data_IF_566300656112
#
_entry.id   IF_566300656112
#
_cell.length_a   1.000
_cell.length_b   1.000
_cell.length_c   1.000
_cell.angle_alpha   90.00
_cell.angle_beta   90.00
_cell.angle_gamma   90.00
#
_symmetry.space_group_name_H-M   'P 1'
#
loop_
_entity.id
_entity.type
_entity.pdbx_description
1 polymer ?
#
# COMPACT_ATOMS: atom_id res chain seq x y z
N UNK A 1 9.95 2.38 10.46
CA UNK A 1 9.11 2.79 10.77
C UNK A 1 8.06 1.85 11.49
N UNK A 2 7.08 2.18 11.88
CA UNK A 2 6.13 1.39 12.49
C UNK A 2 4.66 1.90 12.16
N UNK A 3 3.52 0.40 11.56
CA UNK A 3 2.52 1.18 11.87
C UNK A 3 1.69 0.18 12.56
N UNK A 4 0.49 1.03 12.94
CA UNK A 4 -0.02 0.16 14.45
C UNK A 4 -1.37 1.17 14.36
N UNK A 5 -2.29 0.46 15.38
CA UNK A 5 -3.27 0.92 15.85
C UNK A 5 -4.48 -0.20 15.86
N UNK A 6 -6.00 0.12 16.24
CA UNK A 6 -6.97 -1.31 16.34
C UNK A 6 -7.59 -1.75 14.95
N UNK A 7 -7.12 -1.14 13.49
CA UNK A 7 -7.44 -1.36 11.91
C UNK A 7 -6.46 -2.90 12.42
N UNK A 8 -5.05 -2.89 12.21
CA UNK A 8 -4.30 -3.89 12.28
C UNK A 8 -5.18 -5.31 13.26
N UNK A 9 -4.98 -5.45 14.53
CA UNK A 9 -5.92 -5.89 15.58
C UNK A 9 -7.07 -6.65 14.44
N UNK A 10 -7.49 -5.40 14.05
CA UNK A 10 -9.31 -6.20 13.79
C UNK A 10 -8.85 -7.11 11.94
N UNK A 11 -7.75 -6.84 11.64
CA UNK A 11 -7.21 -7.47 10.74
C UNK A 11 -6.70 -8.85 11.00
N UNK A 12 -6.51 -9.39 11.99
CA UNK A 12 -6.02 -9.96 12.94
C UNK A 12 -4.26 -9.93 12.94
N UNK A 13 -3.79 -9.39 13.12
CA UNK A 13 -2.72 -9.14 12.84
C UNK A 13 -1.50 -7.46 14.02
N UNK A 14 -1.76 -7.82 14.85
CA UNK A 14 -2.09 -6.39 15.83
C UNK A 14 -0.38 -5.83 15.76
N UNK A 15 0.53 -6.87 15.54
CA UNK A 15 2.21 -6.09 15.67
C UNK A 15 2.62 -6.22 14.15
N UNK A 16 2.13 -6.89 13.33
CA UNK A 16 2.63 -7.54 12.41
C UNK A 16 3.83 -6.16 11.58
N UNK A 17 4.00 -4.75 11.62
CA UNK A 17 4.68 -4.06 11.12
C UNK A 17 5.03 -3.14 12.46
N UNK A 18 5.64 -3.61 13.44
CA UNK A 18 6.04 -2.80 14.62
C UNK A 18 7.76 -2.85 14.00
N UNK A 19 8.54 -1.87 13.87
CA UNK A 19 10.09 -1.55 13.96
C UNK A 19 10.77 -2.47 12.49
N UNK A 20 9.57 -1.52 11.45
CA UNK A 20 10.13 -1.96 10.09
C UNK A 20 11.22 -1.25 9.37
N UNK A 21 11.71 -2.00 8.09
CA UNK A 21 12.22 -1.36 7.27
C UNK A 21 11.62 -1.30 5.69
N UNK A 22 12.05 -0.04 5.67
CA UNK A 22 10.96 -0.54 3.93
C UNK A 22 11.64 0.37 2.84
N UNK A 23 11.85 -0.38 1.82
CA UNK A 23 12.93 -0.04 0.32
C UNK A 23 11.90 -0.08 -0.51
N UNK A 24 11.72 0.93 -1.42
CA UNK A 24 11.31 1.39 -2.11
C UNK A 24 11.92 1.82 -3.80
N UNK A 25 11.68 1.42 -4.88
CA UNK A 25 11.94 2.15 -5.83
C UNK A 25 10.59 3.15 -6.07
N UNK A 26 11.48 4.43 -6.13
CA UNK A 26 10.29 5.45 -6.44
C UNK A 26 10.27 5.88 -8.26
N UNK A 27 10.68 4.76 -8.86
CA UNK A 27 10.98 4.47 -10.63
C UNK A 27 9.61 3.73 -10.90
N UNK A 28 9.79 2.58 -10.21
CA UNK A 28 8.99 1.79 -10.34
C UNK A 28 7.88 1.04 -9.33
N UNK A 29 6.87 0.23 -9.27
CA UNK A 29 5.92 0.05 -8.25
C UNK A 29 6.70 -1.19 -7.96
N UNK A 30 7.32 -0.81 -7.09
CA UNK A 30 8.78 -1.99 -6.36
C UNK A 30 8.56 -1.76 -5.15
N UNK A 31 8.30 -2.47 -3.60
CA UNK A 31 8.66 -2.26 -2.29
C UNK A 31 8.61 -3.19 -1.78
N UNK A 32 9.56 -3.30 -0.57
CA UNK A 32 9.96 -4.59 0.16
C UNK A 32 9.51 -3.86 1.41
N UNK A 33 8.78 -4.66 2.35
CA UNK A 33 9.14 -4.33 3.87
C UNK A 33 9.30 -5.70 4.94
N UNK A 34 10.54 -5.21 5.57
CA UNK A 34 10.99 -6.19 6.45
C UNK A 34 11.29 -5.60 7.73
N UNK A 35 11.22 -6.62 9.09
CA UNK A 35 10.86 -8.29 8.68
C UNK A 35 9.25 -8.21 8.92
N UNK A 36 8.81 -8.85 7.95
CA UNK A 36 7.54 -9.22 7.76
C UNK A 36 6.97 -11.16 8.01
N UNK A 37 6.23 -10.95 9.17
CA UNK A 37 5.27 -12.08 9.65
C UNK A 37 6.66 -12.85 10.61
N UNK A 38 7.43 -12.82 10.37
CA UNK A 38 8.76 -13.37 11.07
C UNK A 38 10.23 -12.80 10.71
N UNK A 39 11.39 -12.74 11.90
CA UNK A 39 11.92 -12.08 11.59
C UNK A 39 13.14 -12.31 10.34
N UNK A 40 12.97 -13.32 9.93
CA UNK A 40 13.68 -14.10 8.37
C UNK A 40 13.20 -13.49 7.06
N UNK A 41 11.66 -12.80 7.47
CA UNK A 41 11.15 -12.33 6.56
C UNK A 41 10.79 -11.00 5.71
N UNK A 42 10.51 -10.99 4.58
CA UNK A 42 10.04 -9.93 3.80
C UNK A 42 8.78 -10.05 2.85
N UNK A 43 7.58 -8.93 2.74
CA UNK A 43 7.28 -9.05 1.92
C UNK A 43 7.60 -7.95 0.81
N UNK A 44 7.22 -8.41 -0.73
CA UNK A 44 7.62 -7.63 -1.92
C UNK A 44 6.45 -7.83 -2.98
N UNK A 45 6.53 -6.39 -3.11
CA UNK A 45 5.25 -6.04 -4.01
C UNK A 45 6.08 -5.57 -5.61
N UNK A 46 5.34 -6.07 -6.67
CA UNK A 46 6.18 -5.69 -7.91
C UNK A 46 5.12 -5.69 -8.66
N UNK A 47 4.89 -4.91 -9.43
CA UNK A 47 4.64 -4.46 -11.27
C UNK A 47 4.77 -5.71 -12.04
N UNK A 48 3.78 -6.04 -13.06
CA UNK A 48 2.50 -6.59 -12.74
C UNK A 48 2.00 -7.05 -11.58
N UNK A 49 0.94 -6.13 -10.98
CA UNK A 49 0.60 -6.84 -9.34
C UNK A 49 0.38 -8.13 -8.74
N UNK A 50 1.67 -8.21 -8.38
CA UNK A 50 1.60 -9.49 -7.72
C UNK A 50 2.87 -8.99 -6.37
N UNK A 51 1.76 -10.04 -5.29
CA UNK A 51 2.80 -9.70 -3.97
C UNK A 51 3.47 -11.71 -3.63
N UNK A 52 4.58 -11.20 -2.93
CA UNK A 52 5.13 -11.66 -2.26
C UNK A 52 5.55 -12.11 -0.93
N UNK A 53 5.78 -13.17 -0.51
CA UNK A 53 6.76 -13.57 0.92
C UNK A 53 7.75 -14.18 0.64
N UNK A 54 8.79 -13.53 1.24
CA UNK A 54 9.97 -14.30 0.67
C UNK A 54 10.97 -14.47 2.25
N UNK A 55 11.61 -15.26 2.50
CA UNK A 55 12.84 -15.16 3.20
C UNK A 55 13.84 -14.27 2.95
N UNK A 56 14.71 -13.51 3.75
CA UNK A 56 15.46 -12.59 3.35
C UNK A 56 16.88 -13.24 2.38
N UNK A 57 17.36 -14.65 2.64
CA UNK A 57 17.71 -15.59 1.33
C UNK A 57 17.37 -15.71 -0.17
N UNK A 58 15.51 -15.08 0.14
CA UNK A 58 15.07 -15.16 -1.53
C UNK A 58 14.23 -15.88 -1.72
N UNK A 59 14.32 -17.60 -0.56
CA UNK A 59 12.94 -18.57 -0.74
C UNK A 59 12.15 -18.01 -0.94
N UNK A 60 11.00 -18.74 -1.87
CA UNK A 60 9.17 -18.39 -1.68
C UNK A 60 8.69 -18.83 -0.72
N UNK A 61 7.39 -17.96 0.04
CA UNK A 61 7.03 -18.69 0.72
C UNK A 61 5.50 -18.85 0.63
N UNK A 62 4.81 -17.43 0.08
CA UNK A 62 3.63 -17.71 -0.22
C UNK A 62 4.10 -16.64 -1.65
N UNK A 63 2.83 -16.99 -2.57
CA UNK A 63 2.71 -15.65 -3.10
C UNK A 63 1.28 -15.71 -4.09
N UNK A 64 1.13 -14.12 -4.83
CA UNK A 64 -0.31 -13.83 -5.45
C UNK A 64 -0.39 -12.91 -6.38
N UNK A 65 -1.07 -13.65 -7.48
CA UNK A 65 -0.92 -12.88 -8.74
C UNK A 65 -2.37 -11.69 -8.41
N UNK A 66 -2.72 -10.62 -8.71
CA UNK A 66 -4.00 -10.12 -8.25
C UNK A 66 -4.43 -9.96 -7.13
N UNK A 67 -3.64 -9.39 -6.05
CA UNK A 67 -4.01 -9.58 -4.89
C UNK A 67 -5.34 -8.71 -4.22
N UNK A 68 -5.74 -7.89 -5.25
CA UNK A 68 -6.67 -7.17 -4.89
C UNK A 68 -7.86 -7.98 -4.92
N UNK A 69 -7.65 -8.60 -6.09
CA UNK A 69 -9.45 -9.75 -6.30
C UNK A 69 -9.77 -10.73 -5.19
N UNK A 70 -9.15 -10.65 -4.10
CA UNK A 70 -8.67 -11.83 -2.86
C UNK A 70 -9.45 -11.52 -1.42
N UNK A 71 -9.38 -9.90 -1.43
CA UNK A 71 -10.23 -9.45 -0.68
C UNK A 71 -11.65 -9.93 -0.34
N UNK A 72 -12.41 -10.61 1.01
CA UNK A 72 -13.22 -10.94 1.20
C UNK A 72 -14.28 -9.53 1.06
N UNK A 73 -15.60 -10.27 0.38
CA UNK A 73 -16.69 -9.25 0.41
C UNK A 73 -17.76 -10.21 0.94
N UNK A 74 -18.49 -9.70 2.06
CA UNK A 74 -18.70 -8.42 1.87
C UNK A 74 -17.53 -7.81 3.18
N UNK A 75 -16.93 -6.64 3.19
CA UNK A 75 -15.88 -6.37 4.43
C UNK A 75 -16.70 -5.49 5.38
N UNK A 76 -16.58 -6.18 6.75
CA UNK A 76 -17.06 -5.62 8.01
C UNK A 76 -16.11 -5.15 8.84
N UNK A 77 -15.98 -3.83 9.07
CA UNK A 77 -14.44 -3.12 9.91
C UNK A 77 -14.19 -3.99 11.12
N UNK A 78 -15.16 -4.60 11.41
CA UNK A 78 -14.63 -5.36 13.12
C UNK A 78 -14.47 -6.63 13.23
N UNK A 79 -14.84 -7.41 11.96
CA UNK A 79 -14.47 -8.99 11.88
C UNK A 79 -14.07 -9.74 10.61
N UNK A 80 -14.11 -8.45 9.35
CA UNK A 80 -13.20 -9.27 8.33
C UNK A 80 -12.27 -9.72 8.30
N UNK A 81 -11.34 -10.68 8.28
CA UNK A 81 -9.37 -10.79 8.45
C UNK A 81 -9.33 -11.05 7.42
N UNK A 82 -7.84 -10.58 7.47
CA UNK A 82 -7.67 -10.93 6.14
C UNK A 82 -6.02 -11.76 6.47
N UNK A 83 -5.72 -12.31 5.30
CA UNK A 83 -4.40 -13.21 5.39
C UNK A 83 -2.78 -12.71 5.10
N UNK A 84 -1.99 -13.04 5.11
CA UNK A 84 -0.28 -12.30 5.49
C UNK A 84 -0.18 -11.41 3.81
N UNK A 85 -0.77 -12.57 2.87
CA UNK A 85 -0.94 -11.49 1.30
C UNK A 85 -1.73 -9.99 0.80
N UNK A 86 -3.16 -10.34 1.86
CA UNK A 86 -3.91 -9.25 2.08
C UNK A 86 -2.97 -8.03 2.63
N UNK A 87 -2.78 -8.10 3.86
CA UNK A 87 -2.03 -7.27 4.85
C UNK A 87 -0.93 -6.62 4.32
N UNK A 88 0.31 -7.56 3.17
CA UNK A 88 1.53 -7.39 2.39
C UNK A 88 0.90 -6.35 1.55
N UNK A 89 -0.16 -6.63 0.43
CA UNK A 89 -0.60 -5.38 -0.20
C UNK A 89 -1.39 -4.35 0.03
N UNK A 90 -1.64 -4.44 0.84
CA UNK A 90 -2.56 -3.37 1.38
C UNK A 90 -1.64 -2.41 2.03
N UNK A 91 -0.74 -2.61 2.57
CA UNK A 91 0.44 -1.35 3.00
C UNK A 91 1.20 -1.58 2.09
N UNK A 92 1.50 -2.36 1.29
CA UNK A 92 2.68 -2.19 0.07
C UNK A 92 2.12 -0.68 -0.91
N UNK A 93 0.80 -1.21 -1.10
CA UNK A 93 0.09 -0.15 -2.35
C UNK A 93 0.52 1.56 -1.36
N UNK A 94 -0.35 1.02 -0.25
CA UNK A 94 -0.55 2.69 0.61
C UNK A 94 0.79 3.55 0.67
N UNK A 95 2.11 2.50 1.32
CA UNK A 95 3.38 3.14 1.39
C UNK A 95 4.20 3.13 0.62
N UNK A 96 4.03 2.30 -1.07
CA UNK A 96 4.81 3.37 -1.65
C UNK A 96 3.72 4.31 -2.54
N UNK A 97 2.55 4.46 -2.69
CA UNK A 97 1.85 5.78 -2.98
C UNK A 97 2.52 6.96 -2.07
N UNK A 98 2.19 6.64 -0.82
CA UNK A 98 3.10 7.92 0.00
C UNK A 98 4.05 8.55 0.39
N UNK A 99 4.93 7.64 0.18
CA UNK A 99 6.53 7.71 -0.31
C UNK A 99 7.09 8.12 -1.83
N UNK A 100 6.19 8.31 -2.37
CA UNK A 100 6.33 8.54 -4.36
C UNK A 100 5.47 9.57 -4.55
N UNK A 101 4.66 9.99 -3.23
CA UNK A 101 3.91 11.08 -3.73
C UNK A 101 4.62 12.78 -3.43
N UNK A 102 4.96 13.46 -4.60
CA UNK A 102 4.02 13.56 -5.62
C UNK A 102 4.47 13.39 -6.94
N UNK A 103 5.36 12.88 -6.84
CA UNK A 103 6.34 12.28 -8.04
C UNK A 103 5.45 11.66 -8.79
N UNK A 104 4.68 10.45 -8.16
CA UNK A 104 3.68 9.49 -8.70
C UNK A 104 2.95 10.06 -9.76
N UNK A 105 2.47 11.09 -9.41
CA UNK A 105 1.02 12.07 -10.19
C UNK A 105 1.46 12.60 -11.64
N UNK A 106 2.67 12.32 -11.95
CA UNK A 106 3.12 12.65 -13.30
C UNK A 106 3.42 11.09 -13.71
N UNK A 107 3.10 9.86 -13.06
CA UNK A 107 3.22 8.85 -14.29
C UNK A 107 2.61 8.53 -15.21
N UNK A 108 2.78 8.04 -16.13
CA UNK A 108 1.85 7.36 -17.58
C UNK A 108 0.47 6.48 -17.14
N UNK A 109 -0.21 7.32 -17.38
CA UNK A 109 -1.93 7.21 -17.46
C UNK A 109 -2.36 7.36 -15.97
N UNK A 110 -1.37 8.40 -14.71
CA UNK A 110 -2.17 9.09 -13.91
C UNK A 110 -2.82 10.14 -14.31
N UNK A 111 -4.13 10.91 -14.10
CA UNK A 111 -4.52 12.23 -14.42
C UNK A 111 -4.48 12.84 -13.31
N UNK A 112 -3.91 14.02 -13.46
CA UNK A 112 -3.86 15.49 -12.40
C UNK A 112 -3.89 16.68 -12.55
N UNK A 113 -5.33 17.31 -11.88
CA UNK A 113 -6.01 18.32 -11.77
C UNK A 113 -5.99 19.58 -11.27
N UNK A 114 -5.72 20.36 -11.19
CA UNK A 114 -5.89 21.47 -10.00
C UNK A 114 -7.77 21.55 -9.46
N UNK A 115 -7.72 21.70 -8.44
CA UNK A 115 -9.40 22.00 -8.47
C UNK A 115 -9.75 23.00 -7.48
N UNK A 116 -10.82 23.80 -7.00
CA UNK A 116 -11.33 24.40 -6.10
C UNK A 116 -10.57 24.42 -5.02
N UNK A 117 -10.05 25.98 -4.74
CA UNK A 117 -9.02 25.62 -3.38
C UNK A 117 -9.56 25.60 -2.00
N UNK A 118 -8.79 24.89 -1.03
CA UNK A 118 -9.03 24.53 -0.34
C UNK A 118 -9.00 25.76 1.47
N UNK A 119 -9.93 26.15 2.25
CA UNK A 119 -9.76 27.30 3.06
C UNK A 119 -9.98 26.74 4.31
N UNK A 120 -8.51 26.83 5.05
CA UNK A 120 -8.29 26.13 6.60
C UNK A 120 -7.25 26.99 7.29
N UNK A 121 -8.11 27.35 8.41
CA UNK A 121 -6.88 28.08 9.40
C UNK A 121 -6.78 29.80 9.15
N UNK A 122 -7.38 30.04 8.04
CA UNK A 122 -7.38 31.53 7.46
C UNK A 122 -6.37 31.48 6.10
N UNK A 123 -5.62 30.09 5.92
CA UNK A 123 -4.93 30.05 4.86
C UNK A 123 -5.94 29.55 3.64
N UNK A 124 -5.42 29.61 2.13
CA UNK A 124 -5.68 29.24 0.99
C UNK A 124 -4.96 28.00 0.38
N UNK A 125 -5.61 26.78 0.30
CA UNK A 125 -4.61 26.00 -0.06
C UNK A 125 -4.51 25.43 -1.56
N UNK A 126 -3.94 25.25 -2.53
CA UNK A 126 -4.01 24.95 -3.62
C UNK A 126 -4.38 23.35 -3.46
N UNK A 127 -5.35 22.61 -4.22
CA UNK A 127 -5.72 21.21 -4.01
C UNK A 127 -5.49 20.87 -5.53
N UNK A 128 -5.12 19.34 -5.55
CA UNK A 128 -4.92 18.51 -6.79
C UNK A 128 -5.96 17.05 -6.68
N UNK A 129 -6.84 17.07 -7.22
CA UNK A 129 -7.24 15.34 -7.52
C UNK A 129 -6.49 14.70 -8.89
N UNK A 130 -6.23 13.66 -8.34
CA UNK A 130 -5.52 12.61 -8.90
C UNK A 130 -6.54 11.50 -9.38
N UNK A 131 -6.21 10.73 -10.73
CA UNK A 131 -6.98 9.57 -10.43
C UNK A 131 -5.98 8.67 -11.23
N UNK A 132 -5.46 8.05 -10.33
CA UNK A 132 -4.90 6.23 -10.72
C UNK A 132 -5.67 5.60 -11.82
N UNK A 133 -4.81 4.78 -12.71
CA UNK A 133 -4.63 3.91 -13.55
C UNK A 133 -4.90 2.41 -13.01
N UNK A 134 -5.41 1.50 -13.87
CA UNK A 134 -5.79 0.23 -12.68
C UNK A 134 -3.90 -0.66 -12.85
N UNK A 135 -3.45 -0.23 -13.59
CA UNK A 135 -1.91 -0.55 -13.36
C UNK A 135 -0.86 0.08 -12.26
N UNK A 136 -1.22 0.75 -11.35
CA UNK A 136 -0.69 0.88 -10.01
C UNK A 136 -1.64 0.71 -9.19
N UNK A 137 -1.09 -0.09 -8.30
CA UNK A 137 -1.99 -0.22 -7.31
C UNK A 137 -2.02 0.78 -6.04
N UNK A 138 -3.26 0.63 -6.16
CA UNK A 138 -4.01 2.04 -4.78
C UNK A 138 -5.23 1.35 -4.45
N UNK A 139 -5.75 2.04 -3.23
CA UNK A 139 -6.84 1.74 -2.17
C UNK A 139 -8.27 2.38 -3.14
N UNK A 140 -7.70 3.73 -3.29
CA UNK A 140 -8.81 4.76 -4.39
C UNK A 140 -8.12 4.85 -5.42
N UNK A 141 -8.55 4.91 -6.56
CA UNK A 141 -7.99 5.41 -8.46
C UNK A 141 -8.64 6.61 -7.65
N UNK A 142 -9.59 7.22 -6.97
CA UNK A 142 -9.93 8.77 -7.04
C UNK A 142 -9.56 9.63 -5.96
N UNK A 143 -8.54 10.51 -6.25
CA UNK A 143 -7.82 11.04 -4.98
C UNK A 143 -7.93 12.74 -4.52
N UNK A 144 -8.32 13.15 -3.67
CA UNK A 144 -8.33 14.61 -3.23
C UNK A 144 -8.02 14.88 -2.02
#
# INVERSE_FOLDING_TARGET
>A
MSLGGPFWAARGWPDVYLKQTVTADPHREHITIAPFTAPDRMSVMNVPERMAITTLDGQMIDERLNPRETFPTPFVQESTRWDAIQVAYFTSAAVWNYLTAPFVFTYPGVEAREIAPWTENGQIWRRLAVTFPKTIANHNADQV
#
